data_IF_471935128776
#
_entry.id   IF_471935128776
#
_cell.length_a   1.000
_cell.length_b   1.000
_cell.length_c   1.000
_cell.angle_alpha   90.00
_cell.angle_beta   90.00
_cell.angle_gamma   90.00
#
_symmetry.space_group_name_H-M   'P 1'
#
loop_
_entity.id
_entity.type
_entity.pdbx_description
1 polymer ?
#
# COMPACT_ATOMS: atom_id res chain seq x y z
N UNK A 1 -6.12 4.96 -5.62
CA UNK A 1 -6.69 4.12 -4.68
C UNK A 1 -6.65 3.44 -3.58
N UNK A 2 -7.65 4.16 -2.62
CA UNK A 2 -7.42 4.00 -1.57
C UNK A 2 -8.69 2.70 -0.97
N UNK A 3 -8.02 1.15 -0.94
CA UNK A 3 -8.96 0.64 -1.10
C UNK A 3 -9.14 0.21 0.57
N UNK A 4 -10.28 -0.11 1.31
CA UNK A 4 -10.74 0.22 2.81
C UNK A 4 -10.11 -1.12 3.04
N UNK A 5 -9.12 -2.41 2.62
CA UNK A 5 -8.24 -3.01 3.07
C UNK A 5 -6.77 -2.62 3.38
N UNK A 6 -6.33 -1.36 2.69
CA UNK A 6 -4.87 -0.86 3.10
C UNK A 6 -5.03 0.10 4.27
N UNK A 7 -6.27 0.79 4.79
CA UNK A 7 -6.27 2.19 5.84
C UNK A 7 -7.56 2.40 6.30
N UNK A 8 -7.41 2.01 7.33
CA UNK A 8 -8.76 2.91 7.86
C UNK A 8 -8.70 4.14 8.74
N UNK A 9 -9.72 5.20 8.32
CA UNK A 9 -9.36 6.51 8.78
C UNK A 9 -10.41 6.78 9.56
N UNK A 10 -10.49 7.90 10.60
CA UNK A 10 -11.60 8.21 11.13
C UNK A 10 -12.12 9.97 10.81
N UNK A 11 -12.89 10.15 10.36
CA UNK A 11 -12.67 11.51 10.33
C UNK A 11 -13.23 12.04 11.55
N UNK A 12 -12.15 13.65 11.61
CA UNK A 12 -11.91 14.33 12.62
C UNK A 12 -13.36 14.70 13.21
N UNK A 13 -13.97 15.54 12.49
CA UNK A 13 -14.97 16.34 12.76
C UNK A 13 -16.77 15.55 12.45
N UNK A 14 -16.62 13.73 12.56
CA UNK A 14 -17.54 12.95 12.25
C UNK A 14 -18.41 13.13 13.48
N UNK A 15 -19.48 13.49 13.31
CA UNK A 15 -20.78 12.80 14.44
C UNK A 15 -20.49 11.93 15.35
N UNK A 16 -20.32 10.85 14.85
CA UNK A 16 -20.39 9.50 15.80
C UNK A 16 -18.90 9.08 15.78
N UNK A 17 -17.72 10.27 16.12
CA UNK A 17 -16.02 9.80 16.13
C UNK A 17 -15.73 9.01 16.95
N UNK A 18 -16.22 9.35 18.51
CA UNK A 18 -15.92 8.42 19.33
C UNK A 18 -15.91 6.92 19.57
N UNK A 19 -17.52 6.87 18.68
CA UNK A 19 -17.51 5.64 18.33
C UNK A 19 -17.28 5.01 17.25
N UNK A 20 -16.69 5.68 16.57
CA UNK A 20 -15.60 4.93 15.66
C UNK A 20 -14.15 4.73 15.94
N UNK A 21 -13.52 5.79 17.19
CA UNK A 21 -12.22 5.32 17.71
C UNK A 21 -12.42 3.88 18.42
N UNK A 22 -13.19 4.24 19.38
CA UNK A 22 -13.60 2.51 20.10
C UNK A 22 -13.37 1.60 19.28
N UNK A 23 -14.18 1.77 18.67
CA UNK A 23 -14.24 0.51 17.61
C UNK A 23 -13.07 -0.10 17.08
N UNK A 24 -12.08 1.23 16.42
CA UNK A 24 -10.82 0.56 15.85
C UNK A 24 -10.34 0.11 17.01
N UNK A 25 -10.15 0.42 17.97
CA UNK A 25 -9.56 -0.09 19.10
C UNK A 25 -9.66 -1.11 19.83
N UNK A 26 -10.73 -1.44 19.86
CA UNK A 26 -11.19 -3.31 19.45
C UNK A 26 -10.84 -3.69 18.70
N UNK A 27 -10.47 -3.26 17.50
CA UNK A 27 -10.44 -3.89 16.81
C UNK A 27 -9.52 -4.31 16.35
N UNK A 28 -8.11 -3.18 16.55
CA UNK A 28 -6.27 -3.45 17.32
C UNK A 28 -6.24 -4.06 18.40
N UNK A 29 -6.87 -3.98 19.15
CA UNK A 29 -5.89 -4.74 20.87
C UNK A 29 -7.29 -6.35 21.28
N UNK A 30 -8.63 -6.06 20.49
CA UNK A 30 -9.25 -7.19 21.05
C UNK A 30 -8.36 -8.82 20.23
N UNK A 31 -8.87 -9.96 20.85
CA UNK A 31 -7.96 -10.94 20.41
C UNK A 31 -8.91 -10.95 19.18
N UNK A 32 -10.26 -11.40 19.10
CA UNK A 32 -10.77 -11.21 18.16
C UNK A 32 -10.93 -10.80 16.67
N UNK A 33 -10.45 -8.91 16.62
CA UNK A 33 -9.77 -7.98 16.05
C UNK A 33 -8.57 -8.22 15.38
N UNK A 34 -7.54 -8.65 16.29
CA UNK A 34 -6.12 -9.32 15.77
C UNK A 34 -6.30 -10.21 14.93
N UNK A 35 -7.03 -11.21 15.19
CA UNK A 35 -7.38 -12.74 14.31
C UNK A 35 -8.15 -12.46 13.20
N UNK A 36 -8.77 -10.93 13.29
CA UNK A 36 -9.73 -11.30 11.85
C UNK A 36 -8.90 -11.58 10.43
N UNK A 37 -8.22 -10.47 10.33
CA UNK A 37 -7.26 -10.13 9.14
C UNK A 37 -6.89 -11.37 8.59
N UNK A 38 -5.99 -11.98 9.97
CA UNK A 38 -4.95 -13.31 9.67
C UNK A 38 -5.99 -14.20 9.03
N UNK A 39 -6.73 -14.44 10.38
CA UNK A 39 -7.80 -15.63 9.95
C UNK A 39 -9.01 -15.79 9.42
N UNK A 40 -9.74 -14.52 9.14
CA UNK A 40 -11.04 -14.60 8.18
C UNK A 40 -10.69 -14.11 6.12
N UNK A 41 -9.50 -12.84 6.77
CA UNK A 41 -9.10 -12.14 5.50
C UNK A 41 -8.23 -13.12 4.59
N UNK A 42 -7.28 -13.61 5.33
CA UNK A 42 -6.14 -14.62 4.70
C UNK A 42 -5.10 -13.18 4.47
N UNK A 43 -4.70 -12.23 4.76
CA UNK A 43 -4.10 -11.20 4.47
C UNK A 43 -2.52 -11.41 5.59
N UNK A 44 -1.60 -11.04 5.81
CA UNK A 44 -0.59 -10.62 6.54
C UNK A 44 -1.04 -9.31 7.27
N UNK A 45 -1.28 -8.91 8.69
CA UNK A 45 -1.93 -7.96 9.40
C UNK A 45 -0.97 -7.39 9.27
N UNK A 46 -1.55 -5.26 9.36
CA UNK A 46 -0.37 -4.80 10.23
C UNK A 46 -0.24 -4.31 11.66
N UNK A 47 -1.37 -5.31 12.55
CA UNK A 47 -1.76 -5.31 13.91
C UNK A 47 -0.34 -5.41 14.17
N UNK A 48 0.74 -5.06 15.15
CA UNK A 48 1.92 -6.01 16.22
C UNK A 48 1.31 -6.94 17.11
N UNK A 49 2.00 -7.85 16.99
CA UNK A 49 1.84 -9.10 17.21
C UNK A 49 0.64 -10.11 16.69
N UNK A 50 -0.08 -9.57 15.53
CA UNK A 50 -1.04 -10.42 15.36
C UNK A 50 -0.13 -11.85 14.24
N UNK A 51 -0.81 -13.12 14.44
CA UNK A 51 0.14 -14.06 13.70
C UNK A 51 -0.37 -13.76 11.94
N UNK A 52 1.03 -14.71 11.50
CA UNK A 52 0.61 -14.87 9.76
C UNK A 52 -0.66 -15.62 9.49
N UNK A 53 -1.46 -15.26 8.32
CA UNK A 53 -2.07 -16.37 8.10
C UNK A 53 -1.61 -17.70 7.64
N UNK A 54 -1.82 -18.60 7.57
CA UNK A 54 -1.30 -19.78 7.33
C UNK A 54 -1.41 -20.42 5.52
N UNK A 55 -0.61 -19.66 5.07
CA UNK A 55 -0.51 -19.44 3.49
C UNK A 55 1.12 -19.84 3.57
N UNK A 56 1.71 -20.53 2.27
CA UNK A 56 3.10 -20.33 1.55
C UNK A 56 3.55 -18.95 1.36
N UNK A 57 2.80 -18.19 1.09
CA UNK A 57 3.08 -16.71 0.96
C UNK A 57 3.44 -16.12 2.12
N UNK A 58 2.44 -16.15 2.78
CA UNK A 58 2.51 -15.86 3.94
C UNK A 58 3.81 -15.65 4.69
N UNK A 59 4.31 -17.86 4.63
CA UNK A 59 5.36 -17.81 5.31
C UNK A 59 6.63 -17.50 4.81
N UNK A 60 7.11 -17.35 3.11
CA UNK A 60 7.94 -16.77 2.41
C UNK A 60 7.99 -15.20 2.92
N UNK A 61 6.64 -14.75 2.89
CA UNK A 61 6.75 -13.12 3.31
C UNK A 61 7.55 -12.79 4.30
N UNK A 62 7.18 -13.12 5.88
CA UNK A 62 7.94 -13.17 7.01
C UNK A 62 9.15 -13.63 7.07
N UNK A 63 9.56 -14.26 6.42
CA UNK A 63 11.03 -15.06 6.73
C UNK A 63 11.66 -14.20 5.99
N UNK A 64 11.48 -13.38 4.76
CA UNK A 64 12.11 -12.25 3.59
C UNK A 64 12.23 -10.92 4.97
N UNK A 65 10.86 -10.80 5.40
CA UNK A 65 10.97 -9.43 6.03
C UNK A 65 12.23 -9.66 7.87
N UNK A 66 12.13 -10.84 8.07
CA UNK A 66 13.16 -11.42 9.24
C UNK A 66 14.13 -11.13 8.75
N UNK A 67 14.57 -11.44 7.58
CA UNK A 67 16.28 -11.68 7.04
C UNK A 67 16.76 -10.06 6.84
N UNK A 68 15.41 -9.15 7.20
CA UNK A 68 16.13 -7.92 6.84
C UNK A 68 16.19 -7.45 5.55
N UNK A 69 15.68 -7.66 4.77
CA UNK A 69 15.62 -7.74 3.04
C UNK A 69 15.24 -6.36 2.98
N UNK A 70 15.67 -5.27 2.02
CA UNK A 70 15.04 -3.93 2.00
C UNK A 70 13.64 -3.86 1.30
N UNK A 71 12.95 -3.58 1.83
CA UNK A 71 11.69 -2.84 1.40
C UNK A 71 11.54 -2.09 0.71
N UNK A 72 10.79 -2.33 -0.56
CA UNK A 72 10.21 -1.04 -1.47
C UNK A 72 9.27 -0.30 -1.19
N UNK A 73 9.05 0.96 -0.73
CA UNK A 73 8.08 1.47 -0.65
C UNK A 73 6.58 1.95 -1.79
N UNK A 74 5.72 1.53 -1.97
CA UNK A 74 4.72 1.91 -3.50
C UNK A 74 4.29 3.23 -3.28
N UNK A 75 5.77 4.45 -3.74
CA UNK A 75 5.46 5.50 -3.89
C UNK A 75 5.12 6.32 -4.70
N UNK A 76 4.26 5.38 -5.83
CA UNK A 76 3.68 6.09 -6.43
C UNK A 76 1.53 6.45 -5.95
N UNK A 77 1.42 5.50 -4.54
CA UNK A 77 0.67 6.00 -4.15
C UNK A 77 0.38 7.47 -3.14
N UNK A 78 1.91 7.99 -3.21
CA UNK A 78 2.11 8.85 -2.61
C UNK A 78 1.47 10.39 -3.40
N UNK A 79 1.16 10.12 -4.68
CA UNK A 79 1.22 11.20 -6.03
C UNK A 79 -0.20 11.57 -5.92
N UNK A 80 -0.39 12.44 -6.75
CA UNK A 80 -1.96 12.74 -7.07
C UNK A 80 -2.57 11.70 -8.32
N UNK A 81 -4.14 11.51 -7.84
CA UNK A 81 -4.63 10.98 -8.28
C UNK A 81 -4.29 11.19 -9.86
N UNK A 82 -4.67 10.14 -10.33
CA UNK A 82 -4.31 10.02 -11.94
C UNK A 82 -2.72 9.82 -12.68
N UNK A 83 -1.75 9.99 -11.62
CA UNK A 83 0.02 9.20 -11.47
C UNK A 83 0.33 8.47 -12.47
N UNK A 84 -0.83 7.36 -11.57
CA UNK A 84 -0.89 6.38 -11.97
C UNK A 84 -0.98 5.30 -13.42
N UNK A 85 -1.76 6.07 -13.85
CA UNK A 85 -2.14 5.97 -15.13
C UNK A 85 -0.97 6.51 -16.47
N UNK A 86 -0.31 7.44 -15.63
CA UNK A 86 0.62 8.11 -16.62
C UNK A 86 1.83 7.55 -16.92
N UNK A 87 2.05 6.78 -15.61
CA UNK A 87 3.75 6.15 -15.21
C UNK A 87 3.44 4.66 -16.09
N UNK A 88 2.01 4.18 -15.75
CA UNK A 88 1.49 2.89 -16.35
C UNK A 88 1.79 2.92 -17.51
N UNK A 89 1.25 3.55 -18.48
CA UNK A 89 1.51 3.80 -19.89
C UNK A 89 3.03 3.94 -20.07
N UNK A 90 3.64 4.89 -20.00
CA UNK A 90 5.17 4.88 -20.20
C UNK A 90 5.89 3.26 -19.77
N UNK A 91 5.54 2.34 -18.97
CA UNK A 91 6.22 1.03 -18.64
C UNK A 91 5.60 0.11 -19.80
N UNK A 92 4.22 0.36 -19.36
CA UNK A 92 3.73 -0.44 -20.82
C UNK A 92 4.21 -0.65 -22.13
N UNK A 93 4.26 0.44 -22.69
CA UNK A 93 5.88 1.36 -23.84
C UNK A 93 6.37 0.29 -23.79
N UNK A 94 7.36 0.60 -22.57
CA UNK A 94 8.74 -0.68 -22.48
C UNK A 94 8.68 -1.86 -22.88
N UNK A 95 7.27 -2.86 -21.87
CA UNK A 95 6.97 -4.05 -22.03
C UNK A 95 6.43 -4.53 -23.27
N UNK A 96 5.69 -3.28 -23.92
CA UNK A 96 5.61 -3.81 -25.58
C UNK A 96 6.84 -3.46 -26.65
N UNK A 97 7.86 -3.30 -26.15
CA UNK A 97 9.06 -2.75 -27.21
C UNK A 97 8.65 -1.69 -27.85
N UNK A 98 8.10 -0.29 -27.66
CA UNK A 98 7.61 0.47 -28.01
C UNK A 98 9.11 1.67 -28.03
N UNK A 99 9.22 1.55 -26.87
CA UNK A 99 10.28 2.62 -26.52
C UNK A 99 11.76 1.27 -25.73
N UNK A 100 13.10 1.99 -25.83
CA UNK A 100 14.03 1.76 -25.29
C UNK A 100 13.95 1.73 -23.76
N UNK A 101 15.14 1.18 -23.01
CA UNK A 101 15.48 1.44 -21.68
C UNK A 101 15.98 3.28 -21.76
N UNK A 102 15.89 3.78 -22.19
CA UNK A 102 17.10 5.03 -22.41
C UNK A 102 15.82 5.91 -22.45
N UNK A 103 14.88 5.85 -23.51
CA UNK A 103 13.52 6.83 -23.67
C UNK A 103 12.31 6.37 -22.48
N UNK A 104 12.77 5.30 -22.34
CA UNK A 104 11.26 5.19 -20.96
C UNK A 104 12.23 5.88 -19.82
N UNK A 105 13.37 5.64 -19.41
CA UNK A 105 13.59 6.54 -18.21
C UNK A 105 13.65 7.81 -18.06
N UNK A 106 13.74 8.57 -19.35
CA UNK A 106 13.75 9.66 -20.23
C UNK A 106 12.57 10.69 -19.65
N UNK A 107 11.43 9.62 -20.18
CA UNK A 107 9.74 9.56 -20.23
C UNK A 107 9.62 9.88 -18.37
N UNK A 108 10.04 8.37 -17.70
CA UNK A 108 10.09 8.51 -16.26
C UNK A 108 10.20 9.65 -15.48
N UNK A 109 11.38 10.37 -15.64
CA UNK A 109 12.24 11.24 -15.04
C UNK A 109 11.10 12.60 -15.36
N UNK A 110 10.83 12.75 -16.60
CA UNK A 110 10.44 13.73 -17.54
C UNK A 110 8.69 13.86 -16.72
N UNK A 111 8.30 12.62 -16.11
CA UNK A 111 6.99 13.33 -15.22
C UNK A 111 7.30 13.05 -14.07
N UNK A 112 7.85 12.75 -13.90
CA UNK A 112 8.64 13.12 -11.84
C UNK A 112 8.91 14.13 -11.95
N UNK A 113 9.16 14.98 -12.75
CA UNK A 113 9.61 16.63 -12.58
C UNK A 113 8.60 17.22 -12.28
N UNK A 114 7.67 16.96 -13.28
CA UNK A 114 6.30 17.78 -13.42
C UNK A 114 5.83 17.64 -12.60
N UNK A 115 5.25 16.35 -11.13
CA UNK A 115 4.95 15.82 -10.64
C UNK A 115 5.62 17.15 -9.37
N UNK A 116 6.88 16.90 -9.17
CA UNK A 116 7.78 17.63 -7.82
C UNK A 116 7.10 19.04 -8.02
N UNK A 117 7.27 19.54 -9.22
CA UNK A 117 7.26 21.40 -9.70
C UNK A 117 5.78 21.35 -9.14
N UNK A 118 4.42 20.66 -9.24
CA UNK A 118 3.42 20.89 -8.87
C UNK A 118 3.08 20.65 -7.32
N UNK A 119 3.94 20.27 -6.80
CA UNK A 119 3.86 20.38 -5.32
C UNK A 119 4.18 21.75 -4.46
N UNK A 120 4.76 22.44 -5.34
CA UNK A 120 5.74 23.67 -4.78
C UNK A 120 4.35 24.68 -4.94
#
# INVERSE_FOLDING_TARGET
>A
MFDSNQTIRIAKDGKNRQAALDWLRWLTTSEYGRNWIPGKVKQLSPIIGAAAPDSYIAKETSALLASGAPGYPWFYQMFPTGTEQQLGAILQGYCAGLTDRAQTLEALDAAYAKIAKAAQ
#
